data_IF_167638764506
#
_entry.id   IF_167638764506
#
_cell.length_a   1.000
_cell.length_b   1.000
_cell.length_c   1.000
_cell.angle_alpha   90.00
_cell.angle_beta   90.00
_cell.angle_gamma   90.00
#
_symmetry.space_group_name_H-M   'P 1'
#
loop_
_entity.id
_entity.type
_entity.pdbx_description
1 polymer ?
#
# COMPACT_ATOMS: atom_id res chain seq x y z
N UNK A 1 -8.47 22.33 -10.98
CA UNK A 1 -7.27 23.21 -9.89
C UNK A 1 -7.32 21.94 -8.52
N UNK A 2 -6.47 21.48 -8.33
CA UNK A 2 -5.62 21.09 -6.97
C UNK A 2 -5.62 21.25 -5.63
N UNK A 3 -6.48 21.16 -5.06
CA UNK A 3 -6.66 21.62 -3.53
C UNK A 3 -5.62 20.85 -2.89
N UNK A 4 -5.15 21.83 -1.94
CA UNK A 4 -4.04 21.40 -1.09
C UNK A 4 -4.78 21.52 0.40
N UNK A 5 -4.40 20.17 1.04
CA UNK A 5 -5.18 19.74 2.67
C UNK A 5 -3.73 20.11 3.60
N UNK A 6 -3.68 20.45 4.29
CA UNK A 6 -2.57 20.72 5.23
C UNK A 6 -2.93 19.02 6.29
N UNK A 7 -1.69 18.12 6.42
CA UNK A 7 -1.33 17.08 6.90
C UNK A 7 -0.85 16.64 8.18
N UNK A 8 -0.01 16.06 8.56
CA UNK A 8 0.98 15.59 9.78
C UNK A 8 2.11 15.28 8.53
N UNK A 9 2.19 15.31 7.85
CA UNK A 9 3.25 15.53 6.62
C UNK A 9 3.52 16.12 5.52
N UNK A 10 2.99 17.73 6.10
CA UNK A 10 3.01 18.83 4.93
C UNK A 10 1.58 18.91 4.24
N UNK A 11 1.85 19.99 3.01
CA UNK A 11 1.15 20.05 2.24
C UNK A 11 0.55 18.89 1.26
N UNK A 12 -0.65 18.62 0.79
CA UNK A 12 -0.80 17.46 0.45
C UNK A 12 -2.05 17.62 -0.27
N UNK A 13 -2.57 16.71 -1.67
CA UNK A 13 -3.28 16.74 -2.59
C UNK A 13 -4.28 16.15 -2.01
N UNK A 14 -5.63 16.91 -1.98
CA UNK A 14 -6.83 16.44 -1.57
C UNK A 14 -7.33 14.98 -1.52
N UNK A 15 -7.26 14.85 -3.01
CA UNK A 15 -7.67 13.42 -3.66
C UNK A 15 -6.49 12.15 -3.71
N UNK A 16 -5.10 12.53 -2.79
CA UNK A 16 -4.24 11.85 -2.36
C UNK A 16 -4.19 11.39 -1.14
N UNK A 17 -5.05 11.90 -0.52
CA UNK A 17 -4.92 12.01 1.34
C UNK A 17 -5.51 10.51 1.74
N UNK A 18 -6.59 10.51 1.17
CA UNK A 18 -7.27 9.00 1.48
C UNK A 18 -6.37 7.66 0.59
N UNK A 19 -5.61 7.77 -0.73
CA UNK A 19 -5.03 7.17 -1.06
C UNK A 19 -3.79 6.86 -0.09
N UNK A 20 -3.13 8.07 0.17
CA UNK A 20 -1.84 7.40 0.97
C UNK A 20 -1.96 7.10 2.51
N UNK A 21 -3.74 6.97 3.15
CA UNK A 21 -3.74 6.33 4.44
C UNK A 21 -3.73 5.39 3.93
N UNK A 22 -4.47 4.83 3.07
CA UNK A 22 -5.14 3.73 2.43
C UNK A 22 -3.92 2.85 2.25
N UNK A 23 -2.93 4.00 1.56
CA UNK A 23 -1.85 3.03 0.97
C UNK A 23 -0.84 2.58 2.41
N UNK A 24 -0.74 3.07 3.49
CA UNK A 24 -0.03 3.05 4.49
C UNK A 24 -0.34 1.92 5.64
N UNK A 25 -1.97 1.92 5.52
CA UNK A 25 -2.35 1.06 6.19
C UNK A 25 -2.62 -0.51 5.10
N UNK A 26 -2.45 -0.70 4.57
CA UNK A 26 -1.95 -1.75 3.52
C UNK A 26 -1.18 -2.09 3.50
N UNK A 27 0.18 -1.62 3.43
CA UNK A 27 1.42 -1.86 4.29
C UNK A 27 1.72 -2.14 5.23
N UNK A 28 1.44 -1.45 6.33
CA UNK A 28 1.42 -1.96 7.72
C UNK A 28 0.76 -3.59 7.68
N UNK A 29 -0.36 -4.02 7.22
CA UNK A 29 -0.91 -5.46 6.73
C UNK A 29 -0.25 -6.52 6.24
N UNK A 30 0.57 -5.32 5.12
CA UNK A 30 1.60 -6.56 4.18
C UNK A 30 2.43 -6.98 5.35
N UNK A 31 3.31 -5.68 5.82
CA UNK A 31 4.67 -5.87 6.91
C UNK A 31 4.31 -7.19 7.37
N UNK A 32 2.68 -7.13 8.69
CA UNK A 32 2.21 -8.14 9.53
C UNK A 32 2.38 -9.23 8.63
N UNK A 33 2.30 -9.86 7.16
CA UNK A 33 1.37 -10.82 6.36
C UNK A 33 3.25 -11.39 6.54
N UNK A 34 4.25 -10.62 6.10
CA UNK A 34 5.46 -11.03 5.51
C UNK A 34 5.78 -11.92 6.86
N UNK A 35 6.03 -11.27 8.14
CA UNK A 35 6.44 -11.93 9.51
C UNK A 35 5.48 -13.18 10.02
N UNK A 36 4.58 -12.93 9.34
CA UNK A 36 3.60 -14.44 9.86
C UNK A 36 3.28 -15.16 9.30
N UNK A 37 4.24 -15.27 7.67
CA UNK A 37 4.74 -16.00 6.77
C UNK A 37 5.59 -16.57 7.39
N UNK A 38 6.55 -15.54 7.53
CA UNK A 38 8.47 -16.09 8.04
C UNK A 38 7.97 -16.72 9.35
N UNK A 39 7.14 -16.19 10.55
CA UNK A 39 7.05 -17.05 11.75
C UNK A 39 6.60 -18.44 11.64
N UNK A 40 5.28 -19.11 10.22
CA UNK A 40 5.07 -20.48 9.88
C UNK A 40 5.71 -21.27 9.10
N UNK A 41 6.73 -20.06 8.29
CA UNK A 41 8.10 -21.34 7.53
C UNK A 41 7.69 -21.27 6.12
N UNK A 42 6.40 -20.30 5.93
CA UNK A 42 6.08 -20.17 4.47
C UNK A 42 6.45 -19.53 3.48
N UNK A 43 6.20 -19.34 2.34
CA UNK A 43 7.40 -18.14 1.47
C UNK A 43 6.38 -16.90 1.51
N UNK A 44 7.91 -15.92 2.01
CA UNK A 44 7.20 -14.60 2.04
C UNK A 44 7.44 -13.92 1.33
N UNK A 45 7.68 -14.58 -0.25
CA UNK A 45 8.12 -13.83 -1.33
C UNK A 45 6.59 -12.81 -2.28
N UNK A 46 6.08 -13.48 -1.82
CA UNK A 46 4.46 -13.07 -2.58
C UNK A 46 4.12 -11.70 -1.97
N UNK A 47 4.39 -11.72 -0.55
CA UNK A 47 3.77 -10.71 0.61
C UNK A 47 4.46 -9.83 0.31
N UNK A 48 6.22 -9.79 -0.06
CA UNK A 48 7.16 -8.68 -0.01
C UNK A 48 6.53 -8.43 -1.36
N UNK A 49 6.65 -9.33 -2.89
CA UNK A 49 6.04 -8.47 -3.88
C UNK A 49 4.89 -7.14 -4.04
N UNK A 50 3.44 -7.91 -2.79
CA UNK A 50 2.55 -7.00 -2.40
C UNK A 50 2.59 -5.80 -1.71
N UNK A 51 3.87 -5.93 -0.89
CA UNK A 51 4.56 -4.12 0.08
C UNK A 51 5.08 -3.66 -1.14
N UNK A 52 5.62 -4.11 -2.27
CA UNK A 52 6.25 -3.18 -3.10
C UNK A 52 5.43 -3.15 -4.01
N UNK A 53 4.50 -3.31 -4.93
CA UNK A 53 3.40 -2.69 -5.56
C UNK A 53 2.77 -1.87 -4.97
N UNK A 54 2.60 -1.83 -3.47
CA UNK A 54 1.79 -0.85 -2.74
C UNK A 54 2.98 0.70 -2.82
N UNK A 55 4.07 0.22 -2.03
CA UNK A 55 5.21 1.42 -2.19
C UNK A 55 5.47 2.13 -3.52
N UNK A 56 5.23 1.50 -4.56
CA UNK A 56 5.51 2.04 -6.18
C UNK A 56 4.02 3.03 -6.37
N UNK A 57 2.76 2.56 -6.03
CA UNK A 57 1.58 3.18 -6.47
C UNK A 57 1.68 4.89 -6.83
N UNK A 58 2.36 5.31 -5.62
CA UNK A 58 2.75 7.18 -5.80
C UNK A 58 3.42 7.41 -6.57
N UNK A 59 4.63 6.47 -7.85
CA UNK A 59 5.31 6.72 -8.32
C UNK A 59 4.63 6.65 -9.83
N UNK A 60 3.75 5.84 -9.96
CA UNK A 60 3.14 4.79 -11.31
C UNK A 60 2.22 5.86 -11.51
N UNK A 61 1.14 6.09 -10.95
CA UNK A 61 -0.30 7.09 -10.68
C UNK A 61 0.17 8.86 -11.05
N UNK A 62 -0.27 9.09 -11.36
CA UNK A 62 -0.69 10.70 -11.87
C UNK A 62 -1.92 10.87 -11.27
N UNK A 63 -3.18 9.79 -11.27
CA UNK A 63 -3.99 10.42 -10.69
C UNK A 63 -4.47 9.28 -9.57
N UNK A 64 -5.01 9.99 -8.22
CA UNK A 64 -5.32 9.18 -7.46
C UNK A 64 -6.79 8.05 -7.05
N UNK A 65 -7.58 9.12 -7.93
CA UNK A 65 -8.78 8.18 -8.53
C UNK A 65 -8.68 6.55 -9.41
N UNK A 66 -7.57 7.11 -9.98
CA UNK A 66 -6.90 5.66 -11.22
C UNK A 66 -6.48 4.54 -10.49
N UNK A 67 -6.29 4.77 -9.54
CA UNK A 67 -4.93 3.82 -8.67
C UNK A 67 -5.80 2.27 -8.70
N UNK A 68 -5.19 1.57 -9.43
CA UNK A 68 -5.31 -0.05 -8.93
C UNK A 68 -4.69 -0.50 -8.21
N UNK A 69 -5.54 -1.16 -6.86
CA UNK A 69 -4.87 -1.29 -6.28
C UNK A 69 -4.56 -2.92 -6.30
N UNK A 70 -2.96 -3.36 -5.60
CA UNK A 70 -3.01 -4.50 -6.00
C UNK A 70 -3.98 -6.17 -5.20
N UNK A 71 -4.15 -7.04 -5.53
CA UNK A 71 -4.83 -8.05 -4.49
C UNK A 71 -4.06 -8.80 -3.64
N UNK A 72 -4.57 -8.63 -2.50
CA UNK A 72 -4.04 -8.71 -1.28
C UNK A 72 -3.99 -10.47 -1.00
N UNK A 73 -2.64 -10.85 -1.20
CA UNK A 73 -2.54 -12.34 -0.96
C UNK A 73 -2.83 -13.15 -0.26
N UNK A 74 -3.56 -14.12 0.27
CA UNK A 74 -3.89 -15.09 1.32
C UNK A 74 -2.90 -15.90 1.80
N UNK A 75 -2.96 -16.18 3.32
CA UNK A 75 -1.93 -17.29 3.49
C UNK A 75 -2.50 -18.86 3.27
N UNK A 76 -3.85 -19.08 2.78
CA UNK A 76 -4.16 -20.50 2.17
C UNK A 76 -3.89 -20.66 0.05
N UNK A 77 -2.99 -19.42 -0.11
CA UNK A 77 -2.63 -19.28 -1.09
C UNK A 77 -0.81 -19.68 -1.51
N UNK A 78 -0.34 -19.99 -0.39
CA UNK A 78 1.16 -19.91 -0.19
C UNK A 78 1.08 -21.37 0.73
#
# INVERSE_FOLDING_TARGET
>A
MTMLVVTHRGLVAEDWVESIEKRDQLMFEADKLVNTALDNGLDATPFRQYRQALRDIPQTFTDATEIIWPQKPTLEQI
#
